data_IF_366708873128
#
_entry.id   IF_366708873128
#
_cell.length_a   1.000
_cell.length_b   1.000
_cell.length_c   1.000
_cell.angle_alpha   90.00
_cell.angle_beta   90.00
_cell.angle_gamma   90.00
#
_symmetry.space_group_name_H-M   'P 1'
#
loop_
_entity.id
_entity.type
_entity.pdbx_description
1 polymer ?
#
# COMPACT_ATOMS: atom_id res chain seq x y z
N UNK A 1 -29.22 -22.52 -9.92
CA UNK A 1 -27.97 -22.97 -10.55
C UNK A 1 -28.32 -21.58 -11.77
N UNK A 2 -27.32 -20.36 -11.53
CA UNK A 2 -27.35 -19.89 -12.83
C UNK A 2 -26.45 -19.71 -14.17
N UNK A 3 -27.04 -19.97 -14.97
CA UNK A 3 -26.39 -20.10 -16.68
C UNK A 3 -25.09 -19.27 -16.25
N UNK A 4 -24.07 -19.37 -16.07
CA UNK A 4 -22.97 -18.78 -16.46
C UNK A 4 -22.70 -18.28 -18.44
N UNK A 5 -22.86 -17.35 -19.29
CA UNK A 5 -22.15 -16.63 -20.37
C UNK A 5 -21.06 -16.54 -20.35
N UNK A 6 -20.14 -16.61 -21.23
CA UNK A 6 -19.08 -16.45 -21.48
C UNK A 6 -18.83 -15.21 -22.06
N UNK A 7 -18.90 -13.91 -21.17
CA UNK A 7 -18.41 -12.54 -21.52
C UNK A 7 -17.32 -12.56 -21.62
N UNK A 8 -16.44 -11.60 -22.83
CA UNK A 8 -15.41 -11.55 -23.19
C UNK A 8 -15.08 -9.83 -21.92
N UNK A 9 -14.15 -10.42 -20.85
CA UNK A 9 -14.10 -9.17 -19.64
C UNK A 9 -12.75 -8.65 -19.49
N UNK A 10 -11.78 -9.64 -19.92
CA UNK A 10 -10.37 -9.69 -20.31
C UNK A 10 -9.79 -8.35 -21.54
N UNK A 11 -10.69 -9.01 -22.79
CA UNK A 11 -10.16 -7.69 -23.92
C UNK A 11 -10.39 -6.54 -23.92
N UNK A 12 -11.80 -6.01 -23.56
CA UNK A 12 -12.46 -5.22 -23.00
C UNK A 12 -11.15 -4.10 -21.81
N UNK A 13 -11.12 -4.94 -20.65
CA UNK A 13 -10.98 -4.37 -19.29
C UNK A 13 -9.69 -4.56 -18.71
N UNK A 14 -8.40 -4.88 -19.94
CA UNK A 14 -6.87 -5.01 -19.52
C UNK A 14 -6.59 -3.40 -19.11
N UNK A 15 -6.61 -2.56 -20.03
CA UNK A 15 -6.38 -1.14 -19.61
C UNK A 15 -6.11 -0.96 -18.17
N UNK A 16 -7.84 -0.80 -17.83
CA UNK A 16 -8.02 -0.70 -16.05
C UNK A 16 -7.47 -1.47 -15.25
N UNK A 17 -7.06 -3.03 -15.44
CA UNK A 17 -6.46 -3.68 -14.60
C UNK A 17 -4.94 -3.42 -14.26
N UNK A 18 -4.51 -3.01 -15.59
CA UNK A 18 -2.72 -2.33 -15.91
C UNK A 18 -2.70 -1.10 -15.09
N UNK A 19 -3.84 -0.06 -15.17
CA UNK A 19 -3.90 1.44 -14.78
C UNK A 19 -4.08 0.94 -13.37
N UNK A 20 -5.03 0.26 -12.69
CA UNK A 20 -4.96 -0.02 -11.31
C UNK A 20 -3.73 -0.78 -10.62
N UNK A 21 -3.01 -1.90 -11.25
CA UNK A 21 -1.86 -2.20 -10.73
C UNK A 21 -0.66 -0.89 -10.89
N UNK A 22 -0.29 0.02 -11.66
CA UNK A 22 0.26 0.44 -11.74
C UNK A 22 0.13 1.75 -10.26
N UNK A 23 -1.10 1.97 -10.00
CA UNK A 23 -1.58 2.87 -8.89
C UNK A 23 -1.33 2.36 -7.96
N UNK A 24 -1.84 1.15 -7.85
CA UNK A 24 -1.19 0.28 -6.36
C UNK A 24 -0.02 0.51 -6.26
N UNK A 25 1.05 0.02 -7.06
CA UNK A 25 2.13 0.11 -6.87
C UNK A 25 3.05 1.59 -6.26
N UNK A 26 2.23 2.65 -6.79
CA UNK A 26 2.78 3.67 -6.63
C UNK A 26 2.35 4.31 -5.25
N UNK A 27 1.11 4.01 -4.91
CA UNK A 27 0.44 4.19 -3.70
C UNK A 27 1.32 3.41 -3.07
N UNK A 28 1.54 2.14 -3.37
CA UNK A 28 1.96 1.10 -1.80
C UNK A 28 3.72 2.03 -1.25
N UNK A 29 4.58 2.46 -2.28
CA UNK A 29 5.29 3.28 -2.25
C UNK A 29 5.43 4.56 -1.54
N UNK A 30 4.61 5.01 -1.90
CA UNK A 30 4.39 6.15 -0.83
C UNK A 30 3.81 6.56 0.39
N UNK A 31 2.74 5.13 0.33
CA UNK A 31 1.93 4.74 2.03
C UNK A 31 3.52 4.26 2.55
N UNK A 32 4.25 3.50 2.60
CA UNK A 32 5.83 3.48 3.19
C UNK A 32 6.58 4.88 3.48
N UNK A 33 6.21 5.40 2.46
CA UNK A 33 7.42 6.91 2.70
C UNK A 33 6.78 7.77 3.35
N UNK A 34 5.23 7.51 3.84
CA UNK A 34 4.84 8.75 4.71
C UNK A 34 4.42 8.07 6.05
N UNK A 35 4.19 6.55 6.03
CA UNK A 35 4.50 6.15 7.34
C UNK A 35 5.39 6.66 8.08
N UNK A 36 7.03 6.51 7.69
CA UNK A 36 8.26 6.70 8.39
C UNK A 36 8.11 8.29 8.28
N UNK A 37 7.25 9.15 8.21
CA UNK A 37 7.52 10.49 8.22
C UNK A 37 7.52 10.81 9.74
N UNK A 38 8.52 12.01 10.15
CA UNK A 38 8.43 12.07 11.74
C UNK A 38 6.67 12.19 12.40
N UNK A 39 6.11 12.48 11.65
CA UNK A 39 4.66 12.74 12.46
C UNK A 39 4.73 11.60 12.87
N UNK A 40 4.67 10.66 12.15
CA UNK A 40 4.13 9.00 11.90
C UNK A 40 5.03 7.94 12.60
N UNK A 41 5.82 8.58 12.39
CA UNK A 41 7.37 7.31 12.97
C UNK A 41 7.26 6.55 14.06
N UNK A 42 6.41 7.02 14.81
CA UNK A 42 6.22 6.69 16.58
C UNK A 42 4.21 6.41 16.81
N UNK A 43 4.08 6.11 15.66
CA UNK A 43 2.59 6.14 16.14
C UNK A 43 2.49 4.55 16.44
N UNK A 44 1.65 4.10 17.82
CA UNK A 44 1.60 2.68 18.06
C UNK A 44 1.36 1.69 17.02
N UNK A 45 0.34 2.17 15.87
CA UNK A 45 -0.27 1.55 14.74
C UNK A 45 0.94 1.30 13.61
N UNK A 46 2.02 2.02 13.79
CA UNK A 46 3.17 1.73 12.75
C UNK A 46 3.32 0.59 12.83
N UNK A 47 3.27 -0.68 11.44
CA UNK A 47 3.62 -1.61 11.13
C UNK A 47 5.07 -2.33 11.90
N UNK A 48 5.86 -1.38 11.86
CA UNK A 48 7.08 -1.76 12.56
C UNK A 48 6.84 -2.28 13.58
N UNK A 49 6.15 -1.75 14.84
CA UNK A 49 6.11 -2.28 15.89
C UNK A 49 5.54 -4.04 16.07
N UNK A 50 4.79 -4.34 14.91
CA UNK A 50 4.18 -5.66 14.82
C UNK A 50 5.52 -6.14 14.50
N UNK A 51 6.57 -6.06 13.76
CA UNK A 51 7.62 -6.59 13.37
C UNK A 51 8.57 -7.06 15.03
N UNK A 52 8.56 -6.32 15.91
CA UNK A 52 9.44 -5.94 16.71
C UNK A 52 10.39 -4.80 16.82
N UNK A 53 10.23 -4.02 15.81
CA UNK A 53 10.58 -2.55 16.13
C UNK A 53 10.61 -1.60 17.05
N UNK A 54 11.52 -0.69 17.53
CA UNK A 54 11.18 0.09 18.82
C UNK A 54 10.78 1.24 18.39
N UNK A 55 10.56 2.75 19.35
CA UNK A 55 10.63 4.06 19.22
C UNK A 55 11.57 4.16 19.01
N UNK A 56 11.80 5.32 18.10
CA UNK A 56 12.83 6.24 17.07
C UNK A 56 12.80 7.47 17.88
N UNK A 57 13.90 8.32 18.59
CA UNK A 57 14.36 9.65 18.96
C UNK A 57 14.46 10.55 17.73
N UNK A 58 13.27 10.95 17.98
CA UNK A 58 13.38 12.16 16.62
C UNK A 58 14.53 13.61 16.90
N UNK A 59 14.76 13.94 18.19
CA UNK A 59 15.65 15.08 18.20
C UNK A 59 17.14 14.43 18.29
N UNK A 60 17.23 12.79 18.35
CA UNK A 60 18.59 12.38 17.94
C UNK A 60 19.26 12.10 16.36
N UNK A 61 18.10 12.55 15.21
CA UNK A 61 17.85 12.20 13.97
C UNK A 61 19.26 13.42 13.64
N UNK A 62 21.00 12.76 13.71
CA UNK A 62 21.82 13.92 13.22
C UNK A 62 21.67 14.56 11.70
#
# INVERSE_FOLDING_TARGET
>A
MAVRFPTPVAKPLWPYATGAAITYYLIYKASIASQNSDEFINDPRHPRFASGGKFIDLEKKD
#
